data_IF_889290041770
#
_entry.id   IF_889290041770
#
_cell.length_a   1.000
_cell.length_b   1.000
_cell.length_c   1.000
_cell.angle_alpha   90.00
_cell.angle_beta   90.00
_cell.angle_gamma   90.00
#
_symmetry.space_group_name_H-M   'P 1'
#
loop_
_entity.id
_entity.type
_entity.pdbx_description
1 polymer ?
#
# COMPACT_ATOMS: atom_id res chain seq x y z
N UNK A 1 -20.24 32.04 1.24
CA UNK A 1 -20.45 30.47 0.84
C UNK A 1 -19.24 29.79 2.02
N UNK A 2 -19.39 28.46 2.79
CA UNK A 2 -18.34 28.19 3.91
C UNK A 2 -17.10 27.54 2.93
N UNK A 3 -16.06 28.47 3.18
CA UNK A 3 -14.91 28.17 3.03
C UNK A 3 -14.24 27.20 3.50
N UNK A 4 -13.38 26.04 2.90
CA UNK A 4 -12.99 25.03 3.51
C UNK A 4 -11.26 24.90 2.57
N UNK A 5 -10.05 24.19 3.88
CA UNK A 5 -8.69 23.65 3.16
C UNK A 5 -8.54 22.87 2.21
N UNK A 6 -7.92 23.08 1.00
CA UNK A 6 -7.72 21.86 0.54
C UNK A 6 -6.14 21.94 -0.31
N UNK A 7 -5.27 20.84 -0.31
CA UNK A 7 -4.31 20.68 -0.54
C UNK A 7 -4.38 20.73 -2.05
N UNK A 8 -3.47 21.71 -3.09
CA UNK A 8 -3.41 21.71 -4.29
C UNK A 8 -1.95 21.08 -5.21
N UNK A 9 -1.74 20.71 -6.59
CA UNK A 9 -0.56 21.00 -6.79
C UNK A 9 -0.02 22.61 -7.42
N UNK A 10 1.02 23.21 -6.80
CA UNK A 10 1.56 24.52 -6.81
C UNK A 10 2.02 24.34 -8.22
N UNK A 11 2.78 23.44 -8.92
CA UNK A 11 3.67 23.09 -10.34
C UNK A 11 4.05 21.84 -10.35
N UNK A 12 4.05 21.77 -11.64
CA UNK A 12 3.94 20.70 -12.49
C UNK A 12 5.17 19.99 -11.74
N UNK A 13 5.06 18.44 -11.49
CA UNK A 13 6.04 17.83 -10.91
C UNK A 13 6.91 17.08 -12.08
N UNK A 14 8.33 17.02 -12.14
CA UNK A 14 9.24 15.94 -12.83
C UNK A 14 9.78 15.22 -12.19
N UNK A 15 10.52 15.72 -10.77
CA UNK A 15 11.17 14.84 -10.42
C UNK A 15 10.35 14.49 -9.11
N UNK A 16 11.46 14.07 -8.06
CA UNK A 16 11.09 13.64 -6.70
C UNK A 16 10.09 14.29 -6.28
N UNK A 17 8.87 14.40 -5.36
CA UNK A 17 7.78 15.50 -5.01
C UNK A 17 8.81 15.66 -3.88
N UNK A 18 8.34 17.42 -3.60
CA UNK A 18 8.96 18.20 -2.13
C UNK A 18 7.76 19.28 -1.77
N UNK A 19 7.91 19.49 -0.24
CA UNK A 19 7.03 20.05 0.22
C UNK A 19 6.54 21.79 -0.53
N UNK A 20 7.30 21.83 -1.51
CA UNK A 20 7.12 23.11 -2.56
C UNK A 20 6.79 22.97 -4.13
N UNK A 21 6.19 21.66 -4.14
CA UNK A 21 5.75 21.27 -5.24
C UNK A 21 4.28 21.40 -4.95
N UNK A 22 3.67 21.62 -3.42
CA UNK A 22 2.53 21.48 -2.88
C UNK A 22 2.20 22.80 -2.60
N UNK A 23 0.37 23.39 -2.36
CA UNK A 23 0.36 24.78 -2.09
C UNK A 23 -1.45 24.46 -1.23
N UNK A 24 -1.24 24.89 0.14
CA UNK A 24 -2.53 24.72 0.66
C UNK A 24 -2.80 25.88 0.26
N UNK A 25 -4.85 25.97 0.08
CA UNK A 25 -5.62 27.10 -0.95
C UNK A 25 -7.01 27.05 -0.22
N UNK A 26 -7.29 28.09 -0.05
CA UNK A 26 -8.89 27.62 0.57
C UNK A 26 -10.10 27.94 -0.40
N UNK A 27 -10.47 27.05 -0.42
CA UNK A 27 -11.64 26.87 -1.20
C UNK A 27 -13.35 27.27 -1.01
N UNK A 28 -14.38 27.60 -2.02
CA UNK A 28 -15.57 26.94 -1.29
C UNK A 28 -15.86 26.12 -1.19
N UNK A 29 -16.51 25.50 -0.46
CA UNK A 29 -17.15 24.22 0.30
C UNK A 29 -17.95 23.68 -1.06
N UNK A 30 -17.95 22.53 -1.74
CA UNK A 30 -18.64 22.39 -3.09
C UNK A 30 -19.74 21.61 -2.70
N UNK A 31 -20.91 21.72 -3.88
CA UNK A 31 -21.93 21.20 -3.14
C UNK A 31 -21.95 19.34 -4.19
N UNK A 32 -22.31 18.45 -3.36
CA UNK A 32 -22.96 17.33 -3.84
C UNK A 32 -23.83 17.62 -5.31
N UNK A 33 -23.29 17.22 -6.88
CA UNK A 33 -24.02 16.69 -7.74
C UNK A 33 -25.05 15.67 -7.80
N UNK A 34 -25.35 15.69 -8.97
CA UNK A 34 -26.06 14.52 -9.20
C UNK A 34 -25.15 13.22 -9.22
N UNK A 35 -25.75 11.89 -8.40
CA UNK A 35 -24.48 11.35 -7.96
C UNK A 35 -23.66 11.35 -7.02
N UNK A 36 -23.77 12.08 -6.56
CA UNK A 36 -22.32 12.24 -5.75
C UNK A 36 -22.84 12.56 -3.94
N UNK A 37 -21.99 12.39 -3.24
CA UNK A 37 -21.98 12.67 -1.96
C UNK A 37 -20.84 13.50 -1.42
N UNK A 38 -21.28 14.44 -0.70
CA UNK A 38 -20.10 15.39 -0.22
C UNK A 38 -19.71 14.40 1.16
N UNK A 39 -18.34 14.30 1.44
CA UNK A 39 -17.88 14.08 2.96
C UNK A 39 -17.11 14.72 3.57
N UNK A 40 -17.08 14.94 4.88
CA UNK A 40 -15.94 15.32 5.48
C UNK A 40 -14.80 14.44 6.08
N UNK A 41 -13.93 14.99 5.55
CA UNK A 41 -12.85 14.05 5.33
C UNK A 41 -12.32 13.78 6.93
N UNK A 42 -11.98 12.66 7.67
CA UNK A 42 -11.04 11.91 8.55
C UNK A 42 -9.87 11.95 8.67
N UNK A 43 -9.50 11.03 7.78
CA UNK A 43 -8.48 10.24 6.88
C UNK A 43 -8.16 10.31 5.51
N UNK A 44 -6.65 10.82 5.74
CA UNK A 44 -6.27 10.86 4.17
C UNK A 44 -4.85 9.45 4.15
N UNK A 45 -5.16 8.96 2.85
CA UNK A 45 -4.29 7.63 2.19
C UNK A 45 -3.42 8.57 1.59
N UNK A 46 -1.83 8.04 2.15
CA UNK A 46 -0.85 8.87 1.57
C UNK A 46 0.17 7.63 1.04
N UNK A 47 -0.04 7.24 -0.05
CA UNK A 47 0.62 6.37 -0.77
C UNK A 47 1.79 6.36 -2.15
N UNK A 48 2.83 5.56 -1.73
CA UNK A 48 3.77 5.59 -2.55
C UNK A 48 3.58 6.28 -3.73
N UNK A 49 2.43 5.25 -4.58
CA UNK A 49 2.54 5.15 -6.00
C UNK A 49 1.71 6.94 -6.50
N UNK A 50 1.22 7.70 -5.37
CA UNK A 50 0.77 9.09 -5.52
C UNK A 50 2.20 9.74 -6.18
N UNK A 51 2.98 9.76 -6.01
CA UNK A 51 4.36 10.50 -6.83
C UNK A 51 4.56 9.69 -7.91
N UNK A 52 4.25 8.74 -8.52
CA UNK A 52 4.50 8.52 -10.58
C UNK A 52 3.04 9.12 -10.52
N UNK A 53 1.51 8.79 -10.01
CA UNK A 53 0.73 9.56 -10.61
C UNK A 53 1.08 11.13 -10.51
N UNK A 54 1.97 11.75 -9.81
CA UNK A 54 1.72 13.19 -10.29
C UNK A 54 2.65 13.71 -11.02
N UNK A 55 3.37 12.46 -11.61
CA UNK A 55 4.36 12.91 -12.79
C UNK A 55 3.20 12.29 -14.03
N UNK A 56 2.72 11.51 -14.22
CA UNK A 56 1.88 11.27 -15.35
C UNK A 56 2.55 9.79 -15.51
N UNK A 57 3.23 8.95 -14.57
CA UNK A 57 3.96 7.51 -14.55
C UNK A 57 3.12 6.42 -13.96
N UNK A 58 1.94 6.88 -13.81
CA UNK A 58 1.21 5.24 -13.34
C UNK A 58 -0.03 4.98 -14.25
N UNK A 59 0.55 4.03 -14.23
CA UNK A 59 -0.45 3.56 -15.64
C UNK A 59 -0.95 4.14 -16.51
N UNK A 60 -0.40 5.01 -17.15
CA UNK A 60 -0.82 5.98 -18.18
C UNK A 60 -1.81 7.13 -17.84
N UNK A 61 -1.47 7.33 -16.85
CA UNK A 61 -2.72 8.49 -16.29
C UNK A 61 -1.56 9.39 -16.60
N UNK A 62 -2.63 10.44 -16.89
CA UNK A 62 -1.76 11.79 -16.72
C UNK A 62 -1.56 12.70 -15.68
N UNK A 63 -0.11 13.48 -15.89
CA UNK A 63 -0.37 14.35 -14.48
C UNK A 63 -1.64 15.23 -14.13
N UNK A 64 -1.56 15.58 -13.02
CA UNK A 64 -2.68 16.84 -12.23
C UNK A 64 -2.09 17.90 -12.90
N UNK A 65 -3.01 19.19 -13.26
CA UNK A 65 -2.48 20.33 -13.24
C UNK A 65 -2.08 20.98 -12.59
N UNK A 66 -1.21 22.02 -11.98
CA UNK A 66 -1.60 22.98 -10.73
C UNK A 66 -2.78 23.69 -11.12
N UNK A 67 -2.87 23.63 -9.54
CA UNK A 67 -4.30 24.57 -8.95
C UNK A 67 -5.26 23.15 -9.09
N UNK A 68 -5.15 21.82 -9.70
CA UNK A 68 -6.27 20.86 -9.33
C UNK A 68 -5.91 19.92 -8.09
N UNK A 69 -7.22 19.26 -7.58
CA UNK A 69 -6.92 18.54 -6.59
C UNK A 69 -6.07 17.49 -6.59
N UNK A 70 -4.75 17.24 -5.51
CA UNK A 70 -4.34 15.62 -5.03
C UNK A 70 -5.42 14.52 -5.50
N UNK A 71 -4.81 13.55 -6.56
CA UNK A 71 -4.87 12.36 -6.16
C UNK A 71 -5.03 11.99 -4.86
N UNK A 72 -5.89 10.79 -4.58
CA UNK A 72 -5.64 9.77 -3.17
C UNK A 72 -7.48 9.51 -1.84
N UNK A 73 -7.34 8.59 -1.66
CA UNK A 73 -8.06 7.90 -0.86
C UNK A 73 -8.40 8.84 0.29
N UNK A 74 -9.69 9.04 0.50
CA UNK A 74 -10.06 9.44 1.83
C UNK A 74 -11.01 8.57 2.77
N UNK A 75 -11.25 8.90 3.96
CA UNK A 75 -11.94 8.24 4.68
C UNK A 75 -13.03 9.74 5.22
N UNK A 76 -14.27 9.39 5.73
CA UNK A 76 -14.96 10.10 6.42
C UNK A 76 -16.81 9.99 6.20
N UNK A 77 -17.59 10.90 6.67
CA UNK A 77 -18.75 10.79 7.09
C UNK A 77 -19.26 12.05 6.02
N UNK A 78 -20.25 11.44 5.59
CA UNK A 78 -21.37 12.05 4.49
C UNK A 78 -22.05 13.13 4.71
N UNK A 79 -22.26 14.29 4.66
CA UNK A 79 -22.91 15.32 5.00
C UNK A 79 -23.70 15.80 4.13
N UNK A 80 -23.46 15.67 2.73
CA UNK A 80 -24.61 15.78 2.34
C UNK A 80 -24.50 14.51 0.97
N UNK A 81 -25.77 14.22 0.57
CA UNK A 81 -25.78 13.12 -0.78
C UNK A 81 -27.27 13.81 -1.76
N UNK A 82 -26.73 13.35 -2.62
CA UNK A 82 -27.72 13.23 -4.01
C UNK A 82 -27.34 11.72 -4.71
N UNK A 83 -27.11 10.98 -3.93
CA UNK A 83 -27.07 9.50 -4.26
C UNK A 83 -28.46 8.85 -3.57
N UNK A 84 -28.93 7.90 -4.26
CA UNK A 84 -29.97 6.86 -3.69
C UNK A 84 -29.03 6.26 -2.52
N UNK A 85 -28.26 5.64 -2.62
CA UNK A 85 -26.94 4.69 -2.20
C UNK A 85 -26.63 5.01 -0.45
N UNK A 86 -26.80 6.54 -0.05
CA UNK A 86 -26.19 6.95 0.74
C UNK A 86 -26.97 8.19 1.56
N UNK A 87 -26.61 8.12 2.52
CA UNK A 87 -27.43 8.85 4.20
C UNK A 87 -26.27 10.05 4.50
N UNK A 88 -26.78 10.71 4.81
CA UNK A 88 -26.09 12.08 6.12
C UNK A 88 -25.89 10.95 7.03
N UNK A 89 -24.64 11.22 7.95
CA UNK A 89 -23.95 10.43 8.67
C UNK A 89 -23.37 8.93 8.65
N UNK A 90 -23.45 8.32 7.15
CA UNK A 90 -22.99 6.94 7.03
C UNK A 90 -21.23 7.11 6.77
N UNK A 91 -20.72 6.55 6.99
CA UNK A 91 -18.77 6.63 6.81
C UNK A 91 -18.72 5.79 5.62
N UNK A 92 -17.59 6.39 4.64
CA UNK A 92 -17.35 6.00 3.51
C UNK A 92 -15.96 6.01 3.29
N UNK A 93 -15.55 5.47 2.21
CA UNK A 93 -14.68 5.29 1.67
C UNK A 93 -14.36 5.91 0.23
N UNK A 94 -13.73 6.27 -0.10
CA UNK A 94 -13.04 6.78 -2.21
C UNK A 94 -12.19 7.60 -2.01
N UNK A 95 -11.96 7.90 -3.74
CA UNK A 95 -11.30 9.00 -3.76
C UNK A 95 -11.74 10.25 -4.00
N UNK A 96 -11.37 11.37 -3.00
CA UNK A 96 -11.76 13.06 -3.32
C UNK A 96 -10.55 13.65 -3.16
N UNK A 97 -9.49 13.72 -3.13
CA UNK A 97 -8.82 14.18 -2.96
C UNK A 97 -8.15 14.85 -1.73
N UNK A 98 -7.19 15.60 -1.19
CA UNK A 98 -6.64 15.77 0.04
C UNK A 98 -7.48 17.56 0.52
N UNK A 99 -8.19 17.04 0.74
CA UNK A 99 -9.55 18.33 1.41
C UNK A 99 -9.92 18.46 2.61
N UNK A 100 -10.59 19.13 3.74
CA UNK A 100 -11.62 19.21 4.56
C UNK A 100 -12.79 18.28 3.86
N UNK A 101 -13.45 18.43 3.19
CA UNK A 101 -14.94 18.20 2.65
C UNK A 101 -14.43 17.89 0.50
N UNK A 102 -13.95 16.72 0.64
CA UNK A 102 -14.39 16.10 -0.68
C UNK A 102 -15.63 15.46 -1.26
N UNK A 103 -15.35 15.87 -2.41
CA UNK A 103 -16.74 15.00 -3.24
C UNK A 103 -16.30 14.13 -3.94
N UNK A 104 -17.28 12.81 -3.38
CA UNK A 104 -17.03 11.18 -3.99
C UNK A 104 -17.80 11.09 -5.15
N UNK A 105 -17.91 10.58 -5.97
CA UNK A 105 -18.56 9.42 -6.88
C UNK A 105 -19.35 8.64 -5.83
N UNK A 106 -20.78 8.81 -6.21
CA UNK A 106 -21.50 7.41 -5.23
C UNK A 106 -21.35 5.99 -5.25
N UNK A 107 -21.27 6.07 -6.93
CA UNK A 107 -21.14 4.50 -7.54
C UNK A 107 -19.55 3.78 -7.47
N UNK A 108 -18.10 5.03 -6.64
CA UNK A 108 -17.12 4.62 -6.62
C UNK A 108 -16.69 4.56 -4.69
N UNK A 109 -17.90 5.13 -4.38
CA UNK A 109 -17.93 5.07 -2.81
C UNK A 109 -18.41 3.91 -2.16
N UNK A 110 -17.56 3.18 -0.89
CA UNK A 110 -17.74 2.33 0.00
C UNK A 110 -18.24 2.13 1.25
N UNK A 111 -19.10 2.45 1.51
CA UNK A 111 -20.17 2.67 3.22
C UNK A 111 -18.99 1.60 4.02
N UNK A 112 -18.36 1.94 5.19
CA UNK A 112 -17.38 1.52 5.55
C UNK A 112 -18.24 1.06 7.01
N UNK A 113 -17.68 0.06 7.95
CA UNK A 113 -17.98 -0.09 9.64
C UNK A 113 -17.20 0.94 9.96
N UNK A 114 -18.05 2.00 10.83
CA UNK A 114 -17.46 2.72 11.95
C UNK A 114 -17.98 2.24 12.88
N UNK A 115 -17.85 1.13 13.85
CA UNK A 115 -17.79 0.23 14.46
C UNK A 115 -16.09 0.15 15.05
N UNK A 116 -15.51 0.45 13.89
CA UNK A 116 -14.38 0.20 14.05
C UNK A 116 -13.10 1.29 13.39
N UNK A 117 -11.78 1.50 13.80
CA UNK A 117 -11.15 2.48 13.21
C UNK A 117 -11.06 3.33 12.02
N UNK A 118 -11.45 4.19 11.58
CA UNK A 118 -12.07 5.17 10.27
C UNK A 118 -11.20 4.58 9.59
N UNK A 119 -9.15 4.83 10.26
CA UNK A 119 -8.20 4.97 9.42
C UNK A 119 -7.79 3.02 8.95
N UNK A 120 -7.94 2.52 9.03
CA UNK A 120 -8.02 0.82 8.94
C UNK A 120 -8.87 0.57 7.69
N UNK A 121 -9.72 1.45 7.22
CA UNK A 121 -10.25 0.95 6.08
C UNK A 121 -9.75 2.19 4.91
N UNK A 122 -8.54 2.16 5.28
CA UNK A 122 -7.24 3.06 4.59
C UNK A 122 -6.07 2.36 4.15
N UNK A 123 -6.13 1.31 5.05
CA UNK A 123 -4.87 0.64 5.60
C UNK A 123 -5.25 -1.37 5.13
N UNK A 124 -5.24 -2.14 6.32
CA UNK A 124 -5.46 -3.13 6.41
C UNK A 124 -6.54 -3.82 6.27
N UNK A 125 -7.71 -2.86 6.44
CA UNK A 125 -9.26 -3.64 5.82
C UNK A 125 -9.31 -2.31 4.17
N UNK A 126 -8.26 -1.63 3.88
CA UNK A 126 -8.55 -1.25 2.43
C UNK A 126 -7.69 -1.79 1.31
N UNK A 127 -7.35 -1.00 0.33
CA UNK A 127 -6.18 -1.44 -0.69
C UNK A 127 -5.37 -1.78 0.24
N UNK A 128 -4.27 -1.17 0.83
CA UNK A 128 -3.31 -2.10 1.24
C UNK A 128 -3.43 -3.80 1.54
N UNK A 129 -4.27 -3.55 2.42
CA UNK A 129 -4.87 -5.32 2.90
C UNK A 129 -4.84 -5.60 2.17
N UNK A 130 -5.95 -5.33 1.17
CA UNK A 130 -6.44 -6.26 -0.29
C UNK A 130 -4.96 -7.01 -0.88
N UNK A 131 -4.35 -5.80 -1.20
CA UNK A 131 -2.60 -5.99 -1.66
C UNK A 131 -2.10 -7.15 -1.09
N UNK A 132 -1.92 -6.77 -0.08
CA UNK A 132 -1.31 -8.14 1.01
C UNK A 132 -1.50 -9.46 1.22
N UNK A 133 -2.91 -9.46 0.81
CA UNK A 133 -3.61 -10.23 0.91
C UNK A 133 -4.08 -11.13 -0.49
N UNK A 134 -3.76 -10.34 -1.28
CA UNK A 134 -3.89 -10.80 -2.75
C UNK A 134 -2.56 -11.57 -3.25
N UNK A 135 -1.49 -10.86 -2.83
CA UNK A 135 -0.14 -11.79 -3.30
C UNK A 135 0.18 -12.47 -2.23
N UNK A 136 0.15 -12.85 -0.67
CA UNK A 136 0.09 -13.30 -0.08
C UNK A 136 -0.79 -14.95 -0.85
N UNK A 137 -2.16 -15.12 -0.29
CA UNK A 137 -3.26 -15.74 -0.33
C UNK A 137 -3.06 -16.54 -2.43
N UNK A 138 -3.43 -15.40 -2.74
CA UNK A 138 -3.77 -15.83 -4.28
C UNK A 138 -2.60 -16.29 -5.38
N UNK A 139 -1.66 -15.00 -5.47
CA UNK A 139 0.18 -15.76 -5.90
C UNK A 139 0.95 -16.29 -5.63
N UNK A 140 1.42 -16.31 -4.24
CA UNK A 140 1.93 -16.89 -3.31
C UNK A 140 2.22 -17.92 -3.16
N UNK A 141 0.47 -17.96 -2.75
CA UNK A 141 -0.40 -19.20 -2.28
C UNK A 141 0.60 -19.93 -1.16
N UNK A 142 0.82 -18.87 -0.18
CA UNK A 142 1.65 -19.15 1.16
C UNK A 142 1.10 -19.94 2.11
N UNK A 143 1.54 -21.27 2.75
CA UNK A 143 0.70 -21.76 3.47
C UNK A 143 1.78 -22.82 4.78
N UNK A 144 1.12 -23.23 5.72
CA UNK A 144 2.12 -23.58 6.95
C UNK A 144 3.31 -24.55 6.39
N UNK A 145 4.02 -23.86 6.88
CA UNK A 145 5.42 -24.46 6.80
C UNK A 145 6.47 -23.54 6.38
N UNK A 146 6.06 -22.46 5.23
CA UNK A 146 6.48 -21.52 4.30
C UNK A 146 7.53 -20.31 4.95
N UNK A 147 8.40 -20.55 4.82
CA UNK A 147 9.69 -19.22 5.53
C UNK A 147 9.55 -17.96 4.58
N UNK A 148 8.62 -17.19 5.23
CA UNK A 148 7.77 -15.89 4.07
C UNK A 148 8.41 -14.57 4.82
N UNK A 149 9.24 -13.97 4.02
CA UNK A 149 10.05 -12.88 3.98
C UNK A 149 9.78 -11.48 3.44
N UNK A 150 9.10 -10.47 3.89
CA UNK A 150 9.07 -9.46 3.56
C UNK A 150 9.76 -7.85 3.85
N UNK A 151 9.66 -7.32 2.37
CA UNK A 151 10.52 -5.94 2.88
C UNK A 151 9.53 -4.63 2.88
N UNK A 152 10.09 -3.56 3.16
CA UNK A 152 9.05 -2.45 4.22
C UNK A 152 8.20 -3.07 5.01
N UNK A 153 8.61 -3.91 5.86
CA UNK A 153 7.96 -5.14 6.49
C UNK A 153 7.04 -3.61 7.75
N UNK A 154 7.73 -2.80 7.94
CA UNK A 154 6.51 -1.79 9.13
C UNK A 154 5.65 -1.02 8.21
N UNK A 155 5.75 -1.10 6.94
CA UNK A 155 4.58 -0.74 6.36
C UNK A 155 3.77 -1.15 5.82
N UNK A 156 2.30 -0.72 5.53
CA UNK A 156 0.84 -0.87 5.45
C UNK A 156 0.84 -2.48 4.61
N UNK A 157 1.31 -2.59 3.50
CA UNK A 157 1.61 -3.55 2.80
C UNK A 157 2.29 -4.66 3.95
N UNK A 158 3.69 -4.83 3.88
CA UNK A 158 4.16 -5.44 4.54
C UNK A 158 3.83 -6.06 5.58
N UNK A 159 3.52 -5.19 6.65
CA UNK A 159 3.16 -5.20 7.84
C UNK A 159 1.82 -6.38 8.11
N UNK A 160 0.76 -5.55 7.28
CA UNK A 160 0.00 -6.88 7.05
C UNK A 160 -0.23 -8.11 6.45
N UNK A 161 1.24 -8.13 5.00
CA UNK A 161 0.91 -9.85 4.74
C UNK A 161 2.09 -10.59 5.20
N UNK A 162 3.18 -9.91 6.33
CA UNK A 162 3.52 -10.88 7.14
C UNK A 162 2.45 -11.48 8.58
N UNK A 163 1.74 -10.39 8.87
CA UNK A 163 0.37 -11.41 9.77
C UNK A 163 -0.37 -12.08 8.95
N UNK A 164 -0.78 -11.80 8.27
CA UNK A 164 -1.39 -12.82 7.40
C UNK A 164 -0.98 -13.67 6.97
N UNK A 165 0.60 -14.28 6.59
CA UNK A 165 1.09 -15.54 6.10
C UNK A 165 1.41 -16.06 7.41
N UNK A 166 1.53 -15.29 8.98
CA UNK A 166 1.22 -15.88 10.15
C UNK A 166 0.38 -16.78 10.14
N UNK A 167 -0.93 -16.23 9.97
CA UNK A 167 -2.20 -16.76 10.48
C UNK A 167 -2.25 -18.00 9.12
N UNK A 168 -1.79 -18.08 8.51
CA UNK A 168 -1.91 -19.32 7.48
C UNK A 168 -0.38 -20.44 7.75
N UNK A 169 0.31 -20.22 8.93
CA UNK A 169 1.11 -21.12 9.69
C UNK A 169 2.38 -21.00 9.30
N UNK A 170 2.86 -20.00 8.28
CA UNK A 170 4.17 -19.63 7.86
C UNK A 170 5.20 -18.74 9.02
N UNK A 171 6.52 -18.77 8.61
CA UNK A 171 7.52 -18.37 9.62
C UNK A 171 7.52 -16.81 8.77
N UNK A 172 7.21 -15.77 9.22
CA UNK A 172 7.34 -14.34 9.02
C UNK A 172 8.63 -13.76 9.19
N UNK A 173 9.44 -13.18 8.48
CA UNK A 173 10.32 -12.72 8.24
C UNK A 173 10.53 -11.33 7.98
N UNK A 174 10.60 -10.20 8.42
CA UNK A 174 10.69 -8.75 7.75
C UNK A 174 11.96 -8.20 7.98
N UNK A 175 12.13 -7.24 6.86
CA UNK A 175 13.05 -6.17 6.53
C UNK A 175 12.82 -5.43 6.70
N UNK A 176 13.43 -4.15 7.70
CA UNK A 176 13.01 -2.61 8.30
C UNK A 176 14.04 -1.95 8.21
N UNK A 177 13.73 -0.46 8.17
CA UNK A 177 14.79 0.37 8.60
C UNK A 177 15.10 1.11 9.89
N UNK A 178 15.84 0.56 10.38
CA UNK A 178 15.99 0.96 11.95
C UNK A 178 15.28 0.26 12.83
N UNK A 179 16.28 0.22 14.07
CA UNK A 179 15.65 -0.58 15.02
C UNK A 179 14.64 -0.65 15.56
N UNK A 180 13.69 0.78 16.03
CA UNK A 180 12.31 1.28 16.16
C UNK A 180 11.29 0.59 15.49
N UNK A 181 11.29 0.35 13.90
CA UNK A 181 10.88 -0.15 13.08
C UNK A 181 10.60 -1.81 13.17
N UNK A 182 11.80 -2.69 13.79
CA UNK A 182 12.20 -3.84 13.52
C UNK A 182 11.66 -4.31 15.05
N UNK A 183 11.73 -3.42 15.77
CA UNK A 183 10.96 -3.61 16.97
C UNK A 183 9.08 -3.62 17.18
N UNK A 184 9.15 -2.73 16.26
CA UNK A 184 7.39 -2.52 16.24
C UNK A 184 6.95 -3.95 15.40
N UNK A 185 7.96 -4.17 14.20
CA UNK A 185 7.12 -5.43 13.13
C UNK A 185 7.40 -7.05 14.45
N UNK A 186 8.44 -6.73 15.40
CA UNK A 186 8.63 -8.11 15.95
C UNK A 186 7.44 -8.09 17.04
N UNK A 187 7.05 -6.91 17.78
CA UNK A 187 6.74 -7.11 19.30
C UNK A 187 5.22 -6.39 19.05
N UNK A 188 5.06 -5.40 18.12
CA UNK A 188 3.51 -4.97 17.48
C UNK A 188 3.28 -6.30 16.99
N UNK A 189 3.71 -6.49 15.63
CA UNK A 189 2.61 -7.47 14.32
C UNK A 189 2.98 -8.84 14.79
N UNK A 190 4.03 -9.10 15.79
CA UNK A 190 4.43 -10.50 15.99
C UNK A 190 5.35 -11.58 15.21
N UNK A 191 5.85 -10.94 14.57
CA UNK A 191 6.71 -11.27 13.48
C UNK A 191 7.97 -12.33 14.27
N UNK A 192 8.29 -13.21 13.68
CA UNK A 192 9.44 -14.48 13.79
C UNK A 192 10.80 -13.84 14.14
N UNK A 193 11.29 -13.02 13.45
CA UNK A 193 12.05 -11.84 13.11
C UNK A 193 12.22 -10.56 12.25
N UNK A 194 12.96 -9.23 12.66
CA UNK A 194 13.24 -8.48 11.65
C UNK A 194 14.48 -7.61 11.58
N UNK A 195 14.85 -7.24 10.29
CA UNK A 195 16.36 -7.72 10.37
C UNK A 195 15.97 -5.59 9.81
N UNK A 196 17.35 -5.29 10.37
CA UNK A 196 17.30 -3.98 9.96
C UNK A 196 18.50 -3.88 8.79
N UNK A 197 18.15 -3.12 7.60
CA UNK A 197 19.01 -3.03 6.38
C UNK A 197 19.74 -1.97 6.70
N UNK A 198 20.11 -1.41 7.69
CA UNK A 198 20.85 -0.48 7.70
C UNK A 198 22.12 -0.74 8.56
N UNK A 199 22.03 -1.88 9.24
CA UNK A 199 23.50 -2.55 9.55
C UNK A 199 23.92 -3.01 8.38
N UNK A 200 25.56 -3.66 8.81
CA UNK A 200 26.04 -4.10 8.03
C UNK A 200 26.12 -5.35 8.20
N UNK A 201 25.60 -6.28 6.90
CA UNK A 201 26.07 -7.98 7.22
C UNK A 201 24.29 -8.02 6.99
N UNK A 202 23.26 -7.32 6.97
CA UNK A 202 22.10 -7.57 7.00
C UNK A 202 21.46 -8.31 5.62
N UNK A 203 22.17 -8.54 4.78
CA UNK A 203 21.83 -10.31 3.85
C UNK A 203 22.07 -11.32 4.82
N UNK A 204 23.39 -11.60 5.10
CA UNK A 204 23.62 -12.47 6.04
C UNK A 204 22.77 -12.82 7.39
N UNK A 205 22.28 -11.91 8.21
CA UNK A 205 21.33 -12.05 9.35
C UNK A 205 19.53 -12.62 9.06
N UNK A 206 19.36 -11.97 7.44
CA UNK A 206 18.20 -12.42 6.62
C UNK A 206 18.23 -13.96 6.51
N UNK A 207 19.28 -14.27 6.07
CA UNK A 207 19.43 -15.26 5.33
C UNK A 207 19.21 -16.75 6.69
N UNK A 208 19.93 -16.36 7.67
CA UNK A 208 20.16 -16.81 8.84
C UNK A 208 18.58 -16.99 9.64
N UNK A 209 18.39 -15.78 10.03
CA UNK A 209 17.09 -15.76 9.83
C UNK A 209 16.06 -16.35 8.90
N UNK A 210 16.01 -17.09 8.15
CA UNK A 210 15.28 -17.60 7.43
C UNK A 210 15.64 -19.27 7.24
N UNK A 211 16.46 -19.42 8.12
CA UNK A 211 17.09 -20.44 8.11
C UNK A 211 17.68 -21.24 6.80
N UNK A 212 18.30 -20.24 6.46
CA UNK A 212 19.31 -20.76 4.96
C UNK A 212 19.08 -20.07 3.62
N UNK A 213 17.52 -19.81 3.68
CA UNK A 213 16.79 -18.80 3.08
C UNK A 213 14.73 -18.85 2.96
N UNK A 214 14.09 -18.31 2.54
CA UNK A 214 13.49 -17.50 2.17
C UNK A 214 12.54 -19.20 0.87
N UNK A 215 11.06 -19.64 1.25
CA UNK A 215 10.61 -20.17 0.30
C UNK A 215 9.55 -18.87 -0.53
N UNK A 216 8.92 -17.70 0.36
CA UNK A 216 8.26 -16.85 0.20
C UNK A 216 9.41 -15.70 0.06
N UNK A 217 9.23 -14.56 -1.25
CA UNK A 217 9.90 -13.38 -0.62
C UNK A 217 8.49 -12.51 -1.30
N UNK A 218 8.13 -11.34 -0.31
CA UNK A 218 7.32 -10.11 -0.56
C UNK A 218 7.94 -8.99 -1.35
N UNK A 219 8.14 -8.24 -2.07
CA UNK A 219 9.16 -7.70 -2.53
C UNK A 219 8.49 -5.86 -2.51
N UNK A 220 8.63 -4.97 -2.28
CA UNK A 220 7.78 -3.98 -1.63
C UNK A 220 8.36 -2.41 -2.31
N UNK A 221 9.98 -3.25 -2.39
CA UNK A 221 11.12 -1.76 -2.20
C UNK A 221 11.46 -1.82 -3.16
N UNK A 222 12.64 -2.83 -4.04
CA UNK A 222 13.06 -2.82 -5.18
C UNK A 222 14.32 -3.48 -5.61
N UNK A 223 15.40 -3.38 -6.55
CA UNK A 223 16.25 -4.05 -6.80
C UNK A 223 17.59 -4.26 -5.60
N UNK A 224 17.49 -2.85 -4.41
CA UNK A 224 18.50 -2.72 -3.16
C UNK A 224 18.44 -3.92 -2.67
N UNK A 225 17.13 -4.49 -2.17
CA UNK A 225 16.74 -5.70 -1.65
C UNK A 225 16.63 -7.36 -2.44
N UNK A 226 16.04 -6.86 -3.65
CA UNK A 226 15.37 -8.09 -4.42
C UNK A 226 17.12 -8.77 -4.84
N UNK A 227 18.08 -8.13 -5.44
CA UNK A 227 18.89 -8.58 -5.95
C UNK A 227 20.31 -9.30 -4.35
N UNK A 228 19.62 -9.09 -3.42
CA UNK A 228 20.37 -9.48 -2.25
C UNK A 228 19.57 -10.98 -1.98
N UNK A 229 18.21 -10.81 -2.37
CA UNK A 229 17.27 -12.15 -1.59
C UNK A 229 17.48 -13.26 -2.67
N UNK A 230 17.51 -13.06 -4.29
CA UNK A 230 17.37 -13.80 -5.16
C UNK A 230 18.37 -14.67 -5.29
N UNK A 231 19.30 -14.60 -4.45
CA UNK A 231 20.47 -15.60 -4.58
C UNK A 231 20.13 -17.12 -3.14
N UNK A 232 19.29 -16.07 -2.64
CA UNK A 232 19.15 -16.88 -1.13
C UNK A 232 17.95 -18.01 -1.36
N UNK A 233 17.02 -17.43 -2.27
CA UNK A 233 15.50 -18.15 -2.13
C UNK A 233 15.63 -19.81 -2.06
N UNK A 234 15.30 -20.42 -1.71
CA UNK A 234 15.25 -21.67 -1.54
C UNK A 234 14.52 -22.59 -2.99
N UNK A 235 15.23 -23.44 -2.88
CA UNK A 235 14.62 -23.94 -4.74
C UNK A 235 12.90 -24.10 -4.13
N UNK A 236 12.25 -23.53 -5.71
CA UNK A 236 10.81 -23.87 -5.91
C UNK A 236 10.64 -22.48 -5.41
N UNK A 237 11.39 -20.93 -4.74
CA UNK A 237 10.96 -20.32 -4.33
C UNK A 237 10.39 -19.37 -4.70
N UNK A 238 8.95 -18.32 -4.30
CA UNK A 238 8.34 -17.61 -5.30
C UNK A 238 8.40 -15.77 -4.55
N UNK A 239 8.65 -15.42 -6.08
CA UNK A 239 8.92 -13.94 -5.54
C UNK A 239 7.07 -13.46 -6.03
N UNK A 240 6.89 -12.21 -4.99
CA UNK A 240 5.32 -11.26 -5.43
C UNK A 240 6.32 -10.01 -5.35
N UNK A 241 6.49 -9.47 -6.33
CA UNK A 241 6.49 -7.91 -7.08
C UNK A 241 5.21 -7.59 -6.49
N UNK A 242 5.11 -6.16 -5.47
CA UNK A 242 4.30 -5.89 -5.28
C UNK A 242 4.26 -4.24 -5.36
N UNK A 243 5.72 -3.92 -5.29
CA UNK A 243 6.50 -2.34 -5.42
C UNK A 243 7.58 -2.15 -5.90
N UNK A 244 8.04 -1.23 -6.36
CA UNK A 244 9.40 -0.71 -6.59
C UNK A 244 9.73 0.77 -6.19
N UNK A 245 9.78 0.68 -4.95
CA UNK A 245 9.15 2.20 -3.80
C UNK A 245 10.33 2.71 -4.61
N UNK A 246 11.80 2.37 -3.84
CA UNK A 246 13.37 2.97 -4.28
C UNK A 246 12.97 3.42 -5.78
N UNK A 247 12.42 3.25 -6.56
CA UNK A 247 12.91 3.33 -8.35
C UNK A 247 11.58 4.35 -8.83
N UNK A 248 10.42 4.69 -8.16
CA UNK A 248 9.49 5.35 -8.37
C UNK A 248 9.41 6.49 -8.54
N UNK A 249 10.52 7.43 -8.11
CA UNK A 249 10.94 8.39 -7.72
C UNK A 249 12.49 8.54 -8.77
N UNK A 250 12.92 7.23 -9.23
CA UNK A 250 14.52 7.25 -9.65
C UNK A 250 14.51 7.94 -10.89
N UNK A 251 15.53 8.52 -11.62
CA UNK A 251 15.61 9.81 -12.68
C UNK A 251 16.52 8.57 -13.68
N UNK A 252 17.08 7.54 -12.90
CA UNK A 252 18.12 6.83 -13.98
C UNK A 252 17.37 5.64 -14.71
N UNK A 253 18.61 4.37 -15.33
CA UNK A 253 17.86 4.14 -16.21
C UNK A 253 16.27 2.66 -15.15
N UNK A 254 15.99 1.95 -16.46
CA UNK A 254 14.74 1.08 -15.86
C UNK A 254 15.61 -0.53 -14.88
N UNK A 255 14.58 -0.17 -14.18
CA UNK A 255 15.12 -1.83 -12.92
C UNK A 255 15.86 -2.50 -13.66
N UNK A 256 17.05 -3.04 -14.08
CA UNK A 256 17.12 -4.45 -13.81
C UNK A 256 17.46 -5.18 -13.62
N UNK A 257 16.96 -6.50 -13.73
CA UNK A 257 17.62 -8.14 -12.92
C UNK A 257 18.40 -8.34 -13.60
N UNK A 258 18.98 -9.51 -12.71
CA UNK A 258 19.74 -10.39 -13.39
C UNK A 258 19.21 -11.76 -13.49
N UNK A 259 18.21 -12.45 -14.58
CA UNK A 259 17.12 -13.58 -14.31
C UNK A 259 18.18 -15.09 -14.46
N UNK A 260 19.68 -14.95 -13.90
CA UNK A 260 20.32 -16.01 -13.75
C UNK A 260 19.95 -16.94 -12.62
N UNK A 261 19.74 -16.21 -11.24
CA UNK A 261 19.06 -16.44 -10.20
C UNK A 261 17.57 -17.25 -9.91
N UNK A 262 16.73 -16.86 -11.08
CA UNK A 262 15.56 -17.38 -11.49
C UNK A 262 15.50 -19.00 -11.69
N UNK A 263 16.48 -18.80 -12.75
CA UNK A 263 16.62 -20.18 -13.14
C UNK A 263 17.49 -21.29 -11.81
N UNK A 264 17.80 -20.94 -11.83
CA UNK A 264 18.90 -21.55 -10.36
C UNK A 264 18.19 -21.93 -9.73
N UNK A 265 17.22 -21.57 -9.35
CA UNK A 265 16.49 -21.49 -7.97
C UNK A 265 15.32 -22.12 -8.52
N UNK A 266 14.96 -22.41 -10.03
CA UNK A 266 13.65 -22.97 -10.21
C UNK A 266 12.57 -21.94 -9.89
N UNK A 267 12.64 -20.62 -9.49
CA UNK A 267 11.84 -19.92 -8.89
C UNK A 267 10.87 -19.18 -10.05
N UNK A 268 9.86 -18.60 -9.24
CA UNK A 268 8.22 -18.11 -10.14
C UNK A 268 8.85 -16.66 -9.61
N UNK A 269 8.43 -15.69 -9.94
CA UNK A 269 8.12 -14.26 -9.90
C UNK A 269 7.04 -13.85 -10.66
N UNK A 270 6.03 -13.46 -9.47
CA UNK A 270 4.82 -13.15 -9.63
C UNK A 270 4.32 -11.52 -9.90
N UNK A 271 4.13 -10.64 -10.96
CA UNK A 271 4.22 -9.18 -10.87
C UNK A 271 2.22 -9.11 -9.93
N UNK A 272 2.31 -8.30 -9.27
CA UNK A 272 1.46 -7.69 -8.38
C UNK A 272 0.59 -6.34 -8.51
N UNK A 273 -0.91 -6.23 -9.20
CA UNK A 273 -1.79 -5.25 -9.25
C UNK A 273 -2.73 -4.98 -8.47
N UNK A 274 -3.08 -4.40 -7.71
CA UNK A 274 -4.04 -4.90 -6.54
C UNK A 274 -5.46 -4.72 -7.03
N UNK A 275 -5.83 -3.89 -8.25
CA UNK A 275 -6.69 -3.68 -9.04
C UNK A 275 -7.51 -4.56 -9.67
N UNK A 276 -7.11 -5.83 -10.08
CA UNK A 276 -7.28 -7.21 -10.57
C UNK A 276 -8.22 -7.61 -9.34
N UNK A 277 -8.24 -7.74 -7.77
CA UNK A 277 -8.46 -8.10 -6.90
C UNK A 277 -9.45 -7.36 -6.08
N UNK A 278 -10.07 -5.93 -6.47
CA UNK A 278 -11.33 -4.96 -6.43
C UNK A 278 -12.71 -5.80 -5.79
N UNK A 279 -12.94 -6.52 -7.17
CA UNK A 279 -14.10 -7.85 -7.38
C UNK A 279 -13.82 -8.69 -5.53
N UNK A 280 -12.81 -9.02 -5.15
CA UNK A 280 -13.08 -9.52 -3.78
C UNK A 280 -12.58 -8.53 -2.48
N UNK A 281 -12.66 -7.29 -2.79
CA UNK A 281 -11.82 -6.85 -1.35
C UNK A 281 -13.34 -7.06 -0.59
N UNK A 282 -14.48 -7.40 -0.55
CA UNK A 282 -15.34 -7.44 0.43
C UNK A 282 -15.10 -8.99 0.69
N UNK A 283 -14.94 -9.82 -0.17
CA UNK A 283 -13.75 -11.35 0.73
C UNK A 283 -12.85 -10.88 1.71
N UNK A 284 -12.09 -9.66 1.41
CA UNK A 284 -11.02 -9.72 2.00
C UNK A 284 -11.36 -8.90 3.61
N UNK A 285 -12.22 -8.02 3.30
CA UNK A 285 -12.90 -7.45 4.36
C UNK A 285 -13.42 -7.77 5.38
N UNK A 286 -14.52 -9.30 4.85
CA UNK A 286 -15.16 -9.53 5.43
C UNK A 286 -14.22 -10.87 6.76
N UNK A 287 -12.50 -11.31 5.59
CA UNK A 287 -12.00 -12.38 6.37
C UNK A 287 -11.01 -10.92 7.66
N UNK A 288 -10.80 -9.72 7.24
CA UNK A 288 -9.87 -9.16 8.03
C UNK A 288 -10.56 -8.69 9.17
N UNK A 289 -12.16 -8.28 9.05
CA UNK A 289 -12.49 -7.58 9.92
C UNK A 289 -12.25 -8.24 11.76
N UNK A 290 -12.46 -9.51 11.49
CA UNK A 290 -12.29 -10.41 13.51
C UNK A 290 -11.36 -9.64 13.47
N UNK A 291 -10.01 -9.55 12.55
CA UNK A 291 -8.78 -9.29 13.68
C UNK A 291 -8.08 -7.34 13.82
N UNK A 292 -8.97 -6.81 13.42
CA UNK A 292 -8.88 -5.04 13.86
C UNK A 292 -9.81 -4.77 15.03
#
# INVERSE_FOLDING_TARGET
MAQQIEVVLARPVTTKPCAADFAVVERATPDAGDGEILVRVAYLSLDPYIGSRLRGKHMGEPSPAPGESLPGFAVGEVVSSRHPGFAIGDHVVGECGWTELGVMRGDQARRVNASLPLSAHLGALGMPGLTAWAGVTQLAKVSEGDIFLVDAAAGAVGGTAGQIARNLGARAIGIAGGAAKCDLVRDAYGFDACIDYKQSGWQDAARLACGGGPTVHFENVGLSVLQSVMPMLRDYGRVVLCGLAEHYQSEGPPASLAIGAIIGKRAQMLGLVVYDFYPRLDEWVALATPWV
#
